data_IF_333182949033
#
_entry.id   IF_333182949033
#
_cell.length_a   1.000
_cell.length_b   1.000
_cell.length_c   1.000
_cell.angle_alpha   90.00
_cell.angle_beta   90.00
_cell.angle_gamma   90.00
#
_symmetry.space_group_name_H-M   'P 1'
#
loop_
_entity.id
_entity.type
_entity.pdbx_description
1 polymer ?
#
# COMPACT_ATOMS: atom_id res chain seq x y z
N UNK A 1 13.65 -17.26 -4.04
CA UNK A 1 12.30 -17.16 -4.43
C UNK A 1 12.58 -17.43 -5.68
N UNK A 2 13.26 -17.96 -6.85
CA UNK A 2 12.89 -18.78 -8.20
C UNK A 2 12.36 -20.41 -7.57
N UNK A 3 12.58 -21.18 -6.52
CA UNK A 3 12.14 -22.35 -6.66
C UNK A 3 10.99 -22.56 -6.15
N UNK A 4 10.04 -21.23 -5.50
CA UNK A 4 8.71 -21.57 -4.95
C UNK A 4 7.48 -21.82 -6.37
N UNK A 5 7.18 -21.97 -6.02
CA UNK A 5 5.20 -22.75 -7.25
C UNK A 5 4.87 -21.38 -7.28
N UNK A 6 4.78 -21.01 -8.44
CA UNK A 6 3.56 -19.59 -8.67
C UNK A 6 2.09 -20.35 -9.76
N UNK A 7 1.56 -19.55 -9.78
CA UNK A 7 0.43 -19.85 -10.65
C UNK A 7 0.65 -19.15 -12.37
N UNK A 8 0.29 -19.61 -12.79
CA UNK A 8 0.77 -19.08 -14.33
C UNK A 8 -0.65 -18.04 -15.08
N UNK A 9 -0.92 -17.35 -14.39
CA UNK A 9 -1.16 -15.65 -14.58
C UNK A 9 -2.06 -15.63 -16.24
N UNK A 10 -1.83 -16.28 -17.38
CA UNK A 10 -1.77 -16.50 -18.52
C UNK A 10 -2.69 -17.14 -18.79
N UNK A 11 -2.88 -18.43 -17.88
CA UNK A 11 -4.17 -19.36 -17.75
C UNK A 11 -5.28 -18.75 -17.62
N UNK A 12 -6.61 -18.65 -18.19
CA UNK A 12 -7.55 -18.13 -17.87
C UNK A 12 -8.60 -18.59 -16.45
N UNK A 13 -7.96 -20.01 -16.69
CA UNK A 13 -8.77 -20.56 -15.33
C UNK A 13 -8.51 -20.38 -13.97
N UNK A 14 -6.80 -19.70 -13.84
CA UNK A 14 -6.22 -19.03 -12.42
C UNK A 14 -7.21 -18.14 -12.40
N UNK A 15 -7.35 -17.21 -13.20
CA UNK A 15 -8.45 -15.78 -12.96
C UNK A 15 -9.56 -15.98 -12.30
N UNK A 16 -10.33 -17.44 -13.15
CA UNK A 16 -11.63 -17.48 -12.85
C UNK A 16 -11.27 -18.22 -11.10
N UNK A 17 -10.32 -19.10 -10.94
CA UNK A 17 -9.95 -19.47 -9.16
C UNK A 17 -10.30 -18.15 -8.84
N UNK A 18 -9.08 -17.46 -8.65
CA UNK A 18 -9.09 -16.68 -7.72
C UNK A 18 -10.25 -15.16 -7.65
N UNK A 19 -10.75 -14.93 -8.41
CA UNK A 19 -11.80 -13.94 -8.57
C UNK A 19 -13.23 -14.94 -7.44
N UNK A 20 -13.60 -16.41 -7.81
CA UNK A 20 -14.41 -16.75 -7.32
C UNK A 20 -14.16 -17.12 -5.89
N UNK A 21 -12.74 -17.26 -5.36
CA UNK A 21 -12.10 -17.76 -3.97
C UNK A 21 -12.46 -16.08 -3.26
N UNK A 22 -12.25 -15.14 -3.97
CA UNK A 22 -12.05 -13.84 -3.36
C UNK A 22 -13.88 -13.42 -2.71
N UNK A 23 -14.33 -13.45 -4.45
CA UNK A 23 -16.00 -13.14 -4.20
C UNK A 23 -15.98 -13.45 -3.03
N UNK A 24 -16.25 -14.78 -2.73
CA UNK A 24 -16.39 -15.70 -1.56
C UNK A 24 -16.59 -14.55 0.07
N UNK A 25 -15.01 -14.11 -0.02
CA UNK A 25 -14.66 -13.60 1.44
C UNK A 25 -15.90 -12.54 1.23
N UNK A 26 -15.88 -11.54 0.28
CA UNK A 26 -16.89 -10.37 0.02
C UNK A 26 -18.48 -10.65 0.48
N UNK A 27 -18.72 -11.73 0.06
CA UNK A 27 -20.12 -12.16 0.18
C UNK A 27 -20.22 -12.63 2.44
N UNK A 28 -18.84 -13.30 2.68
CA UNK A 28 -18.76 -13.05 3.86
C UNK A 28 -18.46 -12.03 4.79
N UNK A 29 -18.69 -10.54 4.04
CA UNK A 29 -18.37 -9.02 4.50
C UNK A 29 -17.04 -8.47 4.92
N UNK A 30 -16.09 -9.07 4.05
CA UNK A 30 -15.16 -8.20 3.60
C UNK A 30 -14.97 -7.17 3.02
N UNK A 31 -14.48 -5.97 3.71
CA UNK A 31 -14.70 -4.79 2.98
C UNK A 31 -13.83 -4.20 2.22
N UNK A 32 -12.54 -4.53 2.39
CA UNK A 32 -11.18 -4.28 1.41
C UNK A 32 -10.43 -5.65 1.28
N UNK A 33 -9.92 -5.55 0.49
CA UNK A 33 -8.13 -6.55 0.64
C UNK A 33 -6.87 -5.80 0.69
N UNK A 34 -5.98 -6.18 1.12
CA UNK A 34 -4.46 -6.35 0.78
C UNK A 34 -4.23 -7.11 -0.13
N UNK A 35 -3.43 -6.94 -1.34
CA UNK A 35 -3.01 -7.45 -1.69
C UNK A 35 -1.09 -7.49 -1.43
N UNK A 36 -1.00 -8.83 -1.26
CA UNK A 36 0.36 -9.31 -1.26
C UNK A 36 1.34 -8.72 -2.64
N UNK A 37 2.51 -8.41 -2.39
CA UNK A 37 3.30 -8.78 -3.46
C UNK A 37 2.90 -8.49 -4.81
N UNK A 38 2.28 -7.27 -4.77
CA UNK A 38 1.45 -6.83 -6.33
C UNK A 38 2.21 -6.33 -7.29
N UNK A 39 3.24 -6.25 -7.12
CA UNK A 39 4.65 -6.09 -8.07
C UNK A 39 4.53 -7.38 -9.06
N UNK A 40 4.65 -8.35 -8.66
CA UNK A 40 5.12 -9.83 -9.15
C UNK A 40 3.86 -10.38 -9.87
N UNK A 41 2.86 -9.76 -10.42
CA UNK A 41 1.82 -9.94 -11.16
C UNK A 41 1.87 -8.93 -12.18
N UNK A 42 1.51 -9.21 -13.68
CA UNK A 42 1.58 -7.53 -14.25
C UNK A 42 0.01 -6.70 -14.13
N UNK A 43 0.56 -5.85 -14.60
CA UNK A 43 -0.62 -4.71 -13.95
C UNK A 43 -2.30 -5.14 -14.95
N UNK A 44 -2.20 -5.66 -16.38
CA UNK A 44 -3.14 -5.84 -17.11
C UNK A 44 -4.02 -6.99 -16.29
N UNK A 45 -3.27 -8.25 -15.44
CA UNK A 45 -3.92 -9.04 -14.86
C UNK A 45 -4.81 -8.11 -13.34
N UNK A 46 -3.86 -7.92 -12.24
CA UNK A 46 -4.97 -6.77 -11.94
C UNK A 46 -6.02 -5.74 -12.17
N UNK A 47 -5.68 -5.27 -13.40
CA UNK A 47 -6.82 -4.89 -13.82
C UNK A 47 -8.12 -5.48 -14.13
N UNK A 48 -7.81 -6.42 -14.47
CA UNK A 48 -9.08 -7.86 -14.68
C UNK A 48 -9.11 -8.36 -13.38
N UNK A 49 -8.75 -8.44 -12.67
CA UNK A 49 -9.26 -8.95 -11.44
C UNK A 49 -10.12 -7.80 -10.64
N UNK A 50 -9.42 -6.56 -10.54
CA UNK A 50 -10.42 -5.45 -10.01
C UNK A 50 -11.35 -5.29 -10.56
N UNK A 51 -11.54 -5.03 -12.11
CA UNK A 51 -12.94 -5.11 -12.52
C UNK A 51 -13.50 -6.11 -12.19
N UNK A 52 -13.32 -6.93 -11.83
CA UNK A 52 -14.08 -8.47 -11.63
C UNK A 52 -14.80 -7.82 -10.31
N UNK A 53 -13.97 -7.66 -9.56
CA UNK A 53 -14.36 -7.56 -8.02
C UNK A 53 -15.48 -6.81 -7.83
N UNK A 54 -15.16 -5.59 -8.91
CA UNK A 54 -15.81 -4.13 -8.32
C UNK A 54 -17.02 -4.47 -9.20
N UNK A 55 -17.36 -5.30 -10.07
CA UNK A 55 -18.55 -5.80 -10.88
C UNK A 55 -19.35 -6.37 -9.56
N UNK A 56 -18.85 -7.45 -9.53
CA UNK A 56 -19.71 -8.03 -7.99
C UNK A 56 -19.63 -6.64 -6.67
N UNK A 57 -18.64 -6.03 -6.30
CA UNK A 57 -19.03 -4.91 -5.06
C UNK A 57 -18.72 -3.33 -5.77
N UNK A 58 -19.73 -2.39 -6.21
CA UNK A 58 -18.98 -1.10 -6.90
C UNK A 58 -18.17 -0.45 -5.56
N UNK A 59 -17.05 0.21 -5.90
CA UNK A 59 -16.33 0.96 -5.24
C UNK A 59 -15.68 -0.15 -3.93
N UNK A 60 -15.47 -1.26 -4.03
CA UNK A 60 -14.62 -2.10 -3.49
C UNK A 60 -13.33 -1.53 -2.95
N UNK A 61 -12.42 -1.55 -1.89
CA UNK A 61 -11.22 -1.14 -1.71
C UNK A 61 -10.36 -2.31 -1.71
N UNK A 62 -9.17 -1.68 -2.72
CA UNK A 62 -7.56 -2.31 -2.50
C UNK A 62 -6.88 -2.21 -2.34
N UNK A 63 -5.92 -2.61 -2.17
CA UNK A 63 -4.34 -1.63 -1.47
C UNK A 63 -3.44 -3.06 -2.08
N UNK A 64 -2.24 -2.72 -2.49
CA UNK A 64 -1.18 -3.61 -2.86
C UNK A 64 0.18 -3.00 -1.81
N UNK A 65 0.43 -4.39 -1.85
CA UNK A 65 2.04 -4.04 -1.05
C UNK A 65 2.81 -4.24 -2.09
N UNK A 66 3.75 -3.10 -2.36
CA UNK A 66 5.00 -3.12 -3.71
C UNK A 66 6.12 -2.86 -2.75
N UNK A 67 6.89 -3.67 -2.37
CA UNK A 67 7.90 -3.34 -1.53
C UNK A 67 9.01 -2.07 -2.62
N UNK A 68 8.89 -1.61 -2.17
CA UNK A 68 9.66 -0.49 -3.39
C UNK A 68 9.71 0.84 -2.83
N UNK A 69 11.09 1.61 -2.64
CA UNK A 69 11.12 2.90 -2.16
C UNK A 69 10.93 4.27 -3.09
N UNK A 70 11.13 3.65 -4.14
CA UNK A 70 10.99 4.90 -5.46
C UNK A 70 8.73 4.68 -5.76
N UNK A 71 8.99 6.00 -5.79
CA UNK A 71 7.26 6.51 -6.03
C UNK A 71 6.71 6.33 -7.15
N UNK A 72 7.88 6.54 -8.64
CA UNK A 72 6.99 5.94 -9.66
C UNK A 72 6.99 4.92 -9.82
N UNK A 73 7.57 4.14 -9.24
CA UNK A 73 7.60 2.08 -9.72
C UNK A 73 6.25 1.75 -8.59
N UNK A 74 5.76 2.58 -7.66
CA UNK A 74 4.66 2.32 -7.11
C UNK A 74 3.66 2.64 -7.37
N UNK A 75 3.80 3.93 -7.85
CA UNK A 75 2.43 4.40 -8.52
C UNK A 75 2.01 4.24 -9.73
N UNK A 76 2.48 3.56 -10.57
CA UNK A 76 1.80 2.45 -11.78
C UNK A 76 0.49 1.97 -11.02
N UNK A 77 0.67 0.93 -10.20
CA UNK A 77 -0.92 0.34 -9.39
C UNK A 77 -1.97 1.29 -8.88
N UNK A 78 -1.70 2.86 -8.88
CA UNK A 78 -3.11 3.29 -8.38
C UNK A 78 -3.84 3.99 -9.70
N UNK A 79 -3.38 3.74 -10.88
CA UNK A 79 -4.02 4.41 -11.89
C UNK A 79 -5.07 3.39 -12.92
N UNK A 80 -5.73 4.03 -13.14
CA UNK A 80 -7.05 3.40 -13.70
C UNK A 80 -7.05 2.38 -14.24
N UNK A 81 -6.25 2.52 -15.42
CA UNK A 81 -5.78 1.88 -16.46
C UNK A 81 -5.19 -0.01 -16.07
N UNK A 82 -4.40 0.64 -14.97
CA UNK A 82 -3.80 -0.58 -14.32
C UNK A 82 -4.93 -1.12 -12.73
N UNK A 83 -5.69 -1.05 -12.51
CA UNK A 83 -6.91 -1.30 -11.56
C UNK A 83 -7.29 -0.39 -10.75
N UNK A 84 -6.74 0.81 -10.48
CA UNK A 84 -6.60 1.69 -8.88
C UNK A 84 -6.89 1.42 -8.23
N UNK A 85 -5.46 0.36 -7.52
CA UNK A 85 -4.89 0.30 -6.21
C UNK A 85 -4.45 1.31 -5.52
N UNK A 86 -5.04 1.53 -4.02
CA UNK A 86 -4.19 1.87 -3.21
C UNK A 86 -2.98 1.47 -3.02
N UNK A 87 -1.77 1.53 -2.61
CA UNK A 87 -0.43 0.73 -2.18
C UNK A 87 -0.23 1.26 -0.97
N UNK A 88 0.88 0.62 -0.08
CA UNK A 88 1.62 1.27 0.63
C UNK A 88 2.42 2.15 0.57
N UNK A 89 2.88 3.16 0.86
CA UNK A 89 3.61 4.61 1.05
C UNK A 89 5.11 4.34 1.62
N UNK A 90 5.86 3.18 1.10
CA UNK A 90 7.17 2.97 1.60
C UNK A 90 7.83 4.01 1.04
N UNK A 91 7.62 5.24 -0.04
CA UNK A 91 8.84 6.38 -0.01
C UNK A 91 8.10 7.55 1.03
N UNK A 92 7.15 7.75 1.25
CA UNK A 92 7.11 8.39 2.85
C UNK A 92 7.66 7.89 3.79
N UNK A 93 7.10 6.64 4.14
CA UNK A 93 7.61 5.68 5.42
C UNK A 93 9.13 5.85 5.12
N UNK A 94 9.98 5.97 4.23
CA UNK A 94 11.45 5.81 4.69
C UNK A 94 12.11 7.38 4.69
N UNK A 95 11.38 8.56 4.60
CA UNK A 95 10.86 10.14 4.76
C UNK A 95 10.95 10.21 6.66
N UNK A 96 9.46 9.18 6.88
CA UNK A 96 9.38 9.44 8.57
C UNK A 96 10.14 8.98 9.03
N UNK A 97 11.18 7.65 8.66
CA UNK A 97 11.81 7.24 9.50
C UNK A 97 13.15 8.42 9.22
N UNK A 98 13.59 8.10 8.33
CA UNK A 98 14.39 9.69 8.66
C UNK A 98 14.51 10.85 9.63
N UNK A 99 13.41 11.23 9.52
CA UNK A 99 12.68 12.72 10.46
C UNK A 99 12.87 12.27 11.74
N UNK A 100 12.04 11.20 11.93
CA UNK A 100 11.65 10.74 13.53
C UNK A 100 12.38 9.80 14.09
N UNK A 101 13.46 9.12 13.47
CA UNK A 101 14.66 8.41 14.09
C UNK A 101 15.54 8.82 14.28
N UNK A 102 16.08 9.79 13.67
CA UNK A 102 17.37 10.72 13.20
C UNK A 102 17.61 11.89 13.78
N UNK A 103 18.01 12.50 15.15
CA UNK A 103 18.39 14.16 15.33
C UNK A 103 18.82 14.90 14.15
N UNK A 104 18.10 15.69 14.14
CA UNK A 104 18.38 16.96 13.66
C UNK A 104 17.78 16.86 12.03
N UNK A 105 17.51 15.85 11.53
CA UNK A 105 16.54 15.69 10.29
C UNK A 105 15.27 16.87 10.19
N UNK A 106 14.87 17.62 9.45
CA UNK A 106 14.34 18.61 9.41
C UNK A 106 12.97 18.29 8.66
N UNK A 107 11.53 18.35 8.74
CA UNK A 107 10.17 17.84 8.35
C UNK A 107 10.13 18.30 6.66
N UNK A 108 10.94 19.33 6.26
CA UNK A 108 11.25 19.70 5.16
C UNK A 108 11.82 18.19 4.15
N UNK A 109 12.31 16.90 5.04
CA UNK A 109 12.41 15.54 3.93
C UNK A 109 11.13 15.00 3.72
N UNK A 110 9.98 15.04 4.84
CA UNK A 110 8.88 14.59 4.52
C UNK A 110 7.66 15.28 3.29
N UNK A 111 8.17 16.20 3.20
CA UNK A 111 7.82 17.03 1.86
C UNK A 111 8.38 16.67 1.02
N UNK A 112 9.33 16.11 0.60
CA UNK A 112 10.05 15.45 -0.57
C UNK A 112 9.09 14.08 -1.34
N UNK A 113 8.04 13.52 -0.07
CA UNK A 113 7.31 12.63 -0.72
C UNK A 113 5.74 12.50 0.01
N UNK A 114 5.96 14.14 0.09
CA UNK A 114 4.04 13.93 0.10
C UNK A 114 3.68 13.99 -1.51
N UNK A 115 4.18 14.35 -2.08
CA UNK A 115 3.38 14.18 -3.43
C UNK A 115 1.93 15.07 -3.74
N UNK A 116 1.57 15.78 -3.33
CA UNK A 116 0.16 16.66 -2.95
C UNK A 116 -0.62 17.01 -3.80
N UNK A 117 0.07 17.37 -5.22
CA UNK A 117 -0.65 18.16 -6.41
C UNK A 117 0.34 17.76 -7.22
N UNK A 118 1.68 17.57 -7.37
CA UNK A 118 2.52 16.91 -8.52
C UNK A 118 3.22 15.63 -8.15
N UNK A 119 2.13 14.78 -8.30
CA UNK A 119 2.83 13.66 -7.93
C UNK A 119 2.45 12.54 -9.08
N UNK A 120 3.77 11.55 -9.40
CA UNK A 120 2.96 9.70 -9.79
C UNK A 120 1.57 9.33 -9.64
N UNK A 121 1.41 9.69 -8.65
CA UNK A 121 0.06 8.84 -8.21
C UNK A 121 -1.52 9.49 -8.44
N UNK A 122 -2.42 8.55 -8.71
CA UNK A 122 -4.04 8.74 -9.25
C UNK A 122 -4.15 9.69 -8.43
N UNK A 123 -4.11 9.62 -6.66
CA UNK A 123 -4.69 10.50 -5.17
C UNK A 123 -4.20 10.27 -4.48
N UNK A 124 -3.21 10.72 -4.19
CA UNK A 124 -1.98 10.42 -3.12
C UNK A 124 -3.04 10.71 -1.81
N UNK A 125 -4.52 10.83 -1.43
CA UNK A 125 -4.67 11.05 -0.16
C UNK A 125 -5.56 9.31 -0.34
N UNK A 126 -5.49 8.55 -0.95
CA UNK A 126 -5.68 7.26 -0.87
C UNK A 126 -4.77 6.30 -0.51
N UNK A 127 -3.56 6.19 -0.25
CA UNK A 127 -2.42 5.96 -0.03
C UNK A 127 -2.21 5.49 1.41
N UNK A 128 -1.85 3.86 2.04
CA UNK A 128 -2.05 3.79 2.69
C UNK A 128 -0.05 3.92 3.89
N UNK A 129 -0.58 4.99 4.30
CA UNK A 129 0.61 5.36 5.56
C UNK A 129 0.68 4.45 6.31
N UNK A 130 2.29 4.57 7.05
CA UNK A 130 2.66 3.62 7.98
C UNK A 130 3.82 3.93 8.47
N UNK A 131 4.40 3.64 9.38
CA UNK A 131 5.86 3.58 9.98
C UNK A 131 6.51 2.12 9.86
N UNK A 132 5.72 1.07 10.03
CA UNK A 132 6.17 -0.37 10.24
C UNK A 132 5.35 -1.61 9.76
N UNK A 133 5.51 -2.51 9.66
CA UNK A 133 4.90 -3.45 9.46
C UNK A 133 5.72 -4.97 9.51
N UNK A 134 5.42 -6.23 9.87
CA UNK A 134 5.46 -7.62 10.07
C UNK A 134 6.98 -7.99 9.06
N UNK A 135 7.19 -7.64 8.19
CA UNK A 135 8.00 -7.16 7.38
C UNK A 135 9.43 -6.45 7.75
N UNK A 136 9.83 -5.55 8.60
CA UNK A 136 10.78 -4.40 9.04
C UNK A 136 10.62 -4.44 10.37
N UNK A 137 11.98 -3.89 10.59
CA UNK A 137 12.06 -3.60 11.78
C UNK A 137 10.97 -2.63 12.79
N UNK A 138 10.93 -2.55 13.87
CA UNK A 138 9.77 -1.54 14.67
C UNK A 138 10.50 -0.14 14.50
N UNK A 139 10.21 1.02 14.70
CA UNK A 139 10.42 2.25 14.76
C UNK A 139 11.71 2.24 16.06
N UNK A 140 12.26 2.60 15.62
CA UNK A 140 13.43 3.64 17.02
C UNK A 140 13.79 4.64 17.24
N UNK A 141 13.20 5.00 17.23
CA UNK A 141 12.72 6.57 17.71
C UNK A 141 12.88 7.17 19.01
N UNK A 142 13.33 7.97 19.67
CA UNK A 142 12.63 8.56 21.26
C UNK A 142 11.34 8.46 21.72
N UNK A 143 10.72 8.40 22.70
CA UNK A 143 9.64 8.34 22.65
C UNK A 143 8.47 9.53 22.60
N UNK A 144 9.28 11.44 22.30
CA UNK A 144 9.14 12.07 22.33
C UNK A 144 8.69 12.14 20.29
N UNK A 145 9.67 11.62 19.62
CA UNK A 145 9.63 11.10 18.32
C UNK A 145 9.04 10.07 17.89
N UNK A 146 8.76 9.56 18.37
CA UNK A 146 7.13 8.13 18.45
C UNK A 146 5.87 8.83 18.58
N UNK A 147 6.25 9.73 19.69
CA UNK A 147 4.88 10.42 19.79
C UNK A 147 4.01 11.62 18.51
N UNK A 148 5.48 12.53 18.07
CA UNK A 148 5.35 12.79 17.10
C UNK A 148 4.94 12.44 16.07
N UNK A 149 5.19 11.44 15.03
CA UNK A 149 5.12 10.40 14.63
C UNK A 149 3.92 9.61 14.31
N UNK A 150 3.56 9.55 15.69
CA UNK A 150 2.00 9.55 15.32
C UNK A 150 0.88 10.58 15.30
N UNK A 151 1.31 11.95 15.90
CA UNK A 151 0.76 12.80 15.52
C UNK A 151 0.68 13.22 13.90
N UNK A 152 1.68 13.00 13.37
CA UNK A 152 2.10 12.92 12.26
C UNK A 152 1.16 12.34 10.94
N UNK A 153 1.30 11.15 11.34
CA UNK A 153 0.65 10.00 10.86
C UNK A 153 -1.02 10.07 10.96
N UNK A 154 -1.43 10.88 11.85
CA UNK A 154 -3.32 10.43 12.65
C UNK A 154 -3.71 12.00 11.69
N UNK A 155 -2.85 13.01 11.40
CA UNK A 155 -2.99 14.58 11.05
C UNK A 155 -2.99 14.90 9.56
N UNK A 156 -1.94 13.86 8.95
CA UNK A 156 -1.05 13.86 7.42
C UNK A 156 -2.07 13.51 6.16
N UNK A 157 -1.69 13.49 5.25
CA UNK A 157 -2.71 12.84 4.03
C UNK A 157 -2.29 11.38 4.21
N UNK A 158 -3.08 10.71 3.23
CA UNK A 158 -3.11 9.17 3.67
C UNK A 158 -4.38 8.63 4.39
N UNK A 159 -4.25 7.43 4.50
CA UNK A 159 -5.52 6.25 5.14
C UNK A 159 -4.25 5.24 6.27
N UNK A 160 -4.04 6.17 7.74
CA UNK A 160 -3.02 5.67 8.75
C UNK A 160 -3.14 4.64 8.91
N UNK A 161 -2.01 3.52 8.69
CA UNK A 161 -1.87 1.99 9.58
C UNK A 161 -1.06 2.04 10.57
N UNK A 162 -1.69 1.36 11.44
CA UNK A 162 -0.95 0.98 12.75
C UNK A 162 -0.51 -0.20 12.74
N UNK A 163 0.36 -0.89 13.00
CA UNK A 163 0.93 -2.30 13.16
C UNK A 163 0.72 -2.15 14.63
N UNK A 164 0.04 -3.76 15.09
CA UNK A 164 -0.19 -4.26 16.24
C UNK A 164 0.92 -3.99 16.87
N UNK A 165 1.05 -3.22 18.21
CA UNK A 165 2.11 -2.87 19.33
C UNK A 165 2.91 -1.52 19.01
N UNK A 166 2.37 -1.08 17.85
CA UNK A 166 3.30 0.50 17.59
C UNK A 166 2.66 1.29 18.36
N UNK A 167 1.32 1.35 19.07
CA UNK A 167 0.39 2.01 19.88
C UNK A 167 0.80 1.95 21.44
N UNK A 168 1.62 1.34 21.87
CA UNK A 168 2.14 1.22 23.24
C UNK A 168 3.77 1.60 23.59
#
# INVERSE_FOLDING_TARGET
LAQLSDFNENNPAVMEYLVGAYEQWIDQGAAAFRVDTIAWMPHAFWKEFADRIRAKKPGFFMFGENFNYDAASIAGHTWARNGSYSVLDFPLKAKLTEVFEKPGTGYEEIGKALYLEDGPYANPYDLMTFYDNHDMARMNASDAGFIDAHNWLFTARGIPVIYYGSEI
#
